data_IF_419716880901
#
_entry.id   IF_419716880901
#
_cell.length_a   1.000
_cell.length_b   1.000
_cell.length_c   1.000
_cell.angle_alpha   90.00
_cell.angle_beta   90.00
_cell.angle_gamma   90.00
#
_symmetry.space_group_name_H-M   'P 1'
#
loop_
_entity.id
_entity.type
_entity.pdbx_description
1 polymer ?
#
# COMPACT_ATOMS: atom_id res chain seq x y z
N UNK A 1 24.87 -14.08 6.36
CA UNK A 1 23.41 -14.57 6.89
C UNK A 1 22.66 -15.60 5.68
N UNK A 2 21.55 -16.08 6.07
CA UNK A 2 20.80 -16.96 4.99
C UNK A 2 20.19 -16.50 3.98
N UNK A 3 20.75 -17.29 2.73
CA UNK A 3 20.09 -17.41 1.86
C UNK A 3 18.93 -16.05 0.78
N UNK A 4 19.84 -15.28 0.99
CA UNK A 4 18.73 -14.23 -0.21
C UNK A 4 18.66 -14.59 -1.60
N UNK A 5 18.78 -16.34 -1.60
CA UNK A 5 18.56 -16.69 -3.14
C UNK A 5 17.85 -17.82 -3.34
N UNK A 6 17.01 -18.06 -1.86
CA UNK A 6 16.01 -19.32 -2.28
C UNK A 6 14.73 -19.37 -1.38
N UNK A 7 14.87 -18.00 -0.81
CA UNK A 7 12.86 -17.87 -0.26
C UNK A 7 13.17 -15.94 -1.27
N UNK A 8 11.60 -15.97 -1.00
CA UNK A 8 10.83 -14.81 -1.21
C UNK A 8 9.93 -14.20 -0.10
N UNK A 9 10.17 -13.33 0.69
CA UNK A 9 9.20 -12.59 1.78
C UNK A 9 7.38 -12.75 1.27
N UNK A 10 6.85 -12.71 2.48
CA UNK A 10 5.55 -12.14 1.58
C UNK A 10 4.41 -12.54 2.73
N UNK A 11 3.37 -11.20 2.68
CA UNK A 11 2.24 -10.89 4.03
C UNK A 11 0.94 -11.60 3.00
N UNK A 12 0.16 -11.91 4.02
CA UNK A 12 -1.41 -11.85 3.82
C UNK A 12 -2.19 -10.72 4.38
N UNK A 13 -2.80 -9.92 3.91
CA UNK A 13 -3.26 -8.68 4.11
C UNK A 13 -4.91 -9.04 4.06
N UNK A 14 -5.64 -8.38 5.33
CA UNK A 14 -7.23 -9.17 5.58
C UNK A 14 -7.71 -7.40 6.09
N UNK A 15 -8.77 -7.12 5.82
CA UNK A 15 -9.86 -5.93 6.46
C UNK A 15 -10.48 -6.73 7.77
N UNK A 16 -10.49 -6.44 9.06
CA UNK A 16 -11.01 -6.88 9.92
C UNK A 16 -12.45 -5.95 10.29
N UNK A 17 -14.00 -6.59 11.27
CA UNK A 17 -14.80 -5.92 11.64
C UNK A 17 -14.86 -6.42 12.98
N UNK A 18 -15.05 -5.79 14.26
CA UNK A 18 -15.50 -6.41 15.05
C UNK A 18 -13.93 -7.05 15.84
N UNK A 19 -12.98 -6.97 15.45
CA UNK A 19 -11.96 -7.76 15.50
C UNK A 19 -11.75 -9.25 15.09
N UNK A 20 -13.20 -9.48 14.18
CA UNK A 20 -12.88 -10.50 12.85
C UNK A 20 -12.69 -10.08 11.37
N UNK A 21 -11.86 -11.50 11.31
CA UNK A 21 -11.56 -11.12 9.78
C UNK A 21 -13.05 -11.24 8.62
N UNK A 22 -12.77 -10.28 8.03
CA UNK A 22 -13.57 -9.85 6.99
C UNK A 22 -13.53 -9.92 6.07
N UNK A 23 -13.03 -9.48 5.51
CA UNK A 23 -12.60 -9.63 3.92
C UNK A 23 -11.08 -9.62 3.77
N UNK A 24 -10.38 -10.99 2.64
CA UNK A 24 -8.64 -10.64 2.44
C UNK A 24 -8.81 -11.36 0.96
N UNK A 25 -7.41 -11.20 0.21
CA UNK A 25 -7.50 -11.75 -1.21
C UNK A 25 -8.47 -12.69 -1.83
N UNK A 26 -9.11 -13.21 -1.40
CA UNK A 26 -10.03 -14.39 -1.85
C UNK A 26 -11.46 -13.04 -2.34
N UNK A 27 -11.89 -12.54 -1.00
CA UNK A 27 -13.24 -11.84 -1.03
C UNK A 27 -12.76 -10.25 -1.73
N UNK A 28 -11.58 -9.55 -1.92
CA UNK A 28 -11.67 -8.79 -2.93
C UNK A 28 -11.17 -8.77 -4.28
N UNK A 29 -10.95 -10.74 -4.68
CA UNK A 29 -11.26 -11.26 -5.81
C UNK A 29 -12.53 -11.48 -6.49
N UNK A 30 -13.50 -11.88 -5.51
CA UNK A 30 -14.73 -12.05 -5.49
C UNK A 30 -15.72 -10.67 -5.61
N UNK A 31 -15.60 -9.80 -5.41
CA UNK A 31 -15.88 -8.33 -5.45
C UNK A 31 -15.61 -7.42 -6.50
N UNK A 32 -14.10 -8.28 -7.01
CA UNK A 32 -13.63 -7.30 -8.30
C UNK A 32 -14.46 -8.27 -9.38
N UNK A 33 -14.08 -9.44 -9.37
CA UNK A 33 -14.93 -9.82 -10.73
C UNK A 33 -16.72 -10.24 -10.96
N UNK A 34 -17.48 -9.62 -9.52
CA UNK A 34 -18.74 -9.24 -9.64
C UNK A 34 -18.96 -8.04 -10.09
N UNK A 35 -17.74 -6.99 -9.83
CA UNK A 35 -17.63 -5.61 -10.71
C UNK A 35 -17.22 -5.15 -12.07
N UNK A 36 -16.15 -6.62 -12.32
CA UNK A 36 -16.27 -6.69 -14.04
C UNK A 36 -17.37 -7.90 -14.65
N UNK A 37 -17.39 -8.80 -14.00
CA UNK A 37 -18.78 -9.73 -15.05
C UNK A 37 -19.88 -8.99 -14.44
N UNK A 38 -20.82 -8.41 -14.13
CA UNK A 38 -21.64 -7.34 -13.08
C UNK A 38 -22.73 -9.01 -12.98
N UNK A 39 -22.21 -9.82 -12.53
CA UNK A 39 -22.86 -11.36 -12.31
C UNK A 39 -21.87 -12.24 -11.15
N UNK A 40 -22.85 -12.73 -10.73
CA UNK A 40 -21.93 -13.65 -9.50
C UNK A 40 -21.54 -15.16 -9.87
N UNK A 41 -22.68 -15.65 -10.74
CA UNK A 41 -22.10 -16.78 -11.38
C UNK A 41 -21.14 -16.82 -12.32
N UNK A 42 -20.57 -15.64 -13.28
CA UNK A 42 -19.66 -15.81 -14.22
C UNK A 42 -18.37 -15.47 -13.15
N UNK A 43 -18.83 -14.27 -11.97
CA UNK A 43 -17.39 -14.17 -11.07
C UNK A 43 -16.78 -15.50 -10.43
N UNK A 44 -18.14 -16.39 -9.94
CA UNK A 44 -17.63 -17.79 -9.20
C UNK A 44 -16.81 -18.32 -10.29
N UNK A 45 -17.27 -18.57 -12.02
CA UNK A 45 -17.06 -19.47 -12.67
C UNK A 45 -15.20 -18.90 -13.42
N UNK A 46 -15.13 -17.59 -13.31
CA UNK A 46 -13.51 -17.01 -13.39
C UNK A 46 -12.88 -17.39 -12.56
N UNK A 47 -13.60 -17.77 -10.79
CA UNK A 47 -12.25 -18.05 -9.91
C UNK A 47 -12.30 -19.25 -10.00
N UNK A 48 -12.44 -20.25 -10.56
CA UNK A 48 -12.89 -21.95 -10.07
C UNK A 48 -13.70 -21.83 -8.76
N UNK A 49 -14.63 -21.35 -8.38
CA UNK A 49 -14.99 -21.54 -7.34
C UNK A 49 -16.53 -21.40 -7.49
N UNK A 50 -17.26 -22.79 -6.61
CA UNK A 50 -18.58 -22.75 -6.69
C UNK A 50 -19.57 -21.48 -5.93
N UNK A 51 -20.55 -21.55 -7.02
CA UNK A 51 -21.62 -20.29 -6.58
C UNK A 51 -22.00 -20.28 -5.63
N UNK A 52 -22.43 -21.87 -4.52
CA UNK A 52 -22.80 -21.69 -3.26
C UNK A 52 -21.70 -20.71 -2.39
N UNK A 53 -19.99 -21.16 -2.41
CA UNK A 53 -18.97 -20.45 -2.05
C UNK A 53 -19.04 -19.11 -2.18
N UNK A 54 -19.67 -18.54 -3.27
CA UNK A 54 -19.07 -16.97 -3.13
C UNK A 54 -20.23 -16.31 -2.47
N UNK A 55 -21.43 -17.11 -3.10
CA UNK A 55 -22.82 -16.70 -2.23
C UNK A 55 -22.92 -16.77 -0.45
N UNK A 56 -22.27 -17.77 -0.24
CA UNK A 56 -21.65 -17.51 1.41
C UNK A 56 -21.08 -16.63 1.96
N UNK A 57 -20.05 -16.11 1.17
CA UNK A 57 -18.93 -15.54 1.66
C UNK A 57 -19.69 -14.16 1.61
N UNK A 58 -20.13 -13.55 0.16
CA UNK A 58 -21.00 -12.50 0.34
C UNK A 58 -21.96 -12.17 1.49
N UNK A 59 -22.74 -12.90 1.82
CA UNK A 59 -23.51 -12.88 2.86
C UNK A 59 -23.28 -13.24 4.35
N UNK A 60 -21.59 -13.57 4.07
CA UNK A 60 -20.74 -13.62 5.65
C UNK A 60 -20.27 -12.19 6.21
N UNK A 61 -20.47 -11.28 4.76
CA UNK A 61 -20.22 -9.91 4.49
C UNK A 61 -21.34 -9.17 5.12
N UNK A 62 -22.52 -9.69 4.54
CA UNK A 62 -23.46 -8.55 4.25
C UNK A 62 -23.92 -8.50 6.11
N UNK A 63 -24.19 -10.40 6.91
CA UNK A 63 -24.41 -10.69 8.22
C UNK A 63 -23.55 -10.24 9.34
N UNK A 64 -22.18 -9.34 8.57
CA UNK A 64 -21.00 -8.52 9.21
C UNK A 64 -21.00 -7.03 9.62
N UNK A 65 -21.42 -6.90 8.89
CA UNK A 65 -21.91 -5.35 8.34
C UNK A 65 -23.33 -4.70 8.29
N UNK A 66 -24.50 -5.67 8.11
CA UNK A 66 -25.46 -5.25 8.37
C UNK A 66 -26.07 -4.79 6.95
N UNK A 67 -25.56 -4.04 5.96
CA UNK A 67 -25.56 -4.04 4.80
C UNK A 67 -25.23 -4.71 3.51
N UNK A 68 -25.64 -5.03 2.79
CA UNK A 68 -25.18 -5.82 1.37
C UNK A 68 -24.13 -5.22 0.65
N UNK A 69 -22.68 -5.42 0.20
CA UNK A 69 -22.16 -5.33 -0.75
C UNK A 69 -22.30 -5.66 -2.10
N UNK A 70 -23.19 -6.46 -2.25
CA UNK A 70 -23.58 -6.27 -3.78
C UNK A 70 -24.95 -6.49 -3.90
N UNK A 71 -25.87 -5.74 -4.72
CA UNK A 71 -27.35 -5.92 -5.28
C UNK A 71 -27.27 -6.81 -6.85
N UNK A 72 -28.25 -7.44 -6.27
CA UNK A 72 -28.93 -8.47 -7.25
C UNK A 72 -30.07 -8.11 -7.88
N UNK A 73 -30.44 -8.22 -9.22
CA UNK A 73 -31.08 -8.27 -10.39
C UNK A 73 -31.95 -9.56 -10.99
N UNK A 74 -32.92 -9.74 -10.59
CA UNK A 74 -33.91 -11.02 -11.03
C UNK A 74 -34.09 -11.29 -12.53
N UNK A 75 -33.63 -12.15 -13.34
CA UNK A 75 -33.50 -12.54 -14.68
C UNK A 75 -34.32 -12.85 -15.00
N UNK A 76 -34.81 -13.21 -16.40
CA UNK A 76 -35.45 -13.54 -17.03
C UNK A 76 -36.28 -15.03 -16.86
N UNK A 77 -37.28 -15.66 -17.71
CA UNK A 77 -37.44 -16.94 -17.85
C UNK A 77 -36.38 -18.06 -17.99
N UNK A 78 -34.92 -16.92 -19.40
CA UNK A 78 -33.91 -17.85 -19.77
C UNK A 78 -32.48 -18.28 -18.38
N UNK A 79 -33.04 -17.23 -17.27
CA UNK A 79 -31.93 -17.41 -16.61
C UNK A 79 -31.18 -16.28 -16.43
N UNK A 80 -29.91 -16.50 -15.50
CA UNK A 80 -29.23 -15.32 -15.59
C UNK A 80 -29.41 -13.92 -14.89
N UNK A 81 -29.27 -13.93 -13.39
CA UNK A 81 -29.52 -12.46 -12.98
C UNK A 81 -28.33 -12.09 -12.42
N UNK A 82 -28.61 -10.26 -12.98
CA UNK A 82 -27.86 -9.26 -13.06
C UNK A 82 -26.74 -9.31 -11.62
N UNK A 83 -25.73 -8.41 -11.25
CA UNK A 83 -24.96 -8.21 -9.60
C UNK A 83 -24.18 -6.84 -10.17
N UNK A 84 -24.41 -6.24 -9.04
CA UNK A 84 -23.24 -5.02 -8.80
C UNK A 84 -22.83 -4.79 -7.24
N UNK A 85 -21.72 -3.99 -6.91
CA UNK A 85 -21.22 -3.79 -6.11
C UNK A 85 -22.46 -2.80 -5.68
N UNK A 86 -22.72 -2.56 -4.45
CA UNK A 86 -22.99 -1.55 -3.63
C UNK A 86 -21.80 -0.41 -3.53
N UNK A 87 -22.54 0.49 -3.10
CA UNK A 87 -21.43 1.64 -2.45
C UNK A 87 -20.51 1.21 -1.16
N UNK A 88 -20.89 0.33 -0.46
CA UNK A 88 -20.37 -0.44 0.90
C UNK A 88 -19.26 -1.50 -0.27
N UNK A 89 -20.19 -2.15 -0.90
CA UNK A 89 -18.86 -3.10 -1.45
C UNK A 89 -17.54 -2.44 -2.47
N UNK A 90 -17.87 -1.20 -3.18
CA UNK A 90 -16.75 -0.74 -3.75
C UNK A 90 -15.73 -0.36 -2.64
N UNK A 91 -16.03 0.59 -1.47
CA UNK A 91 -15.36 1.38 -0.67
C UNK A 91 -14.66 0.01 -0.06
N UNK A 92 -14.91 -0.73 0.64
CA UNK A 92 -14.29 -2.45 1.31
C UNK A 92 -13.69 -2.85 -0.25
N UNK A 93 -13.48 -2.88 -1.28
CA UNK A 93 -12.65 -3.37 -2.16
C UNK A 93 -11.65 -2.25 -2.37
N UNK A 94 -12.05 -0.76 -2.50
CA UNK A 94 -10.86 -0.27 -2.41
C UNK A 94 -10.00 -0.14 -1.17
N UNK A 95 -10.49 -0.15 -0.19
CA UNK A 95 -9.88 -0.25 1.01
C UNK A 95 -8.50 -1.21 0.95
N UNK A 96 -9.79 -3.20 0.47
CA UNK A 96 -8.73 -4.06 0.65
C UNK A 96 -7.31 -3.28 -0.19
N UNK A 97 -7.54 -2.64 -1.54
CA UNK A 97 -6.76 -2.61 -2.95
C UNK A 97 -5.78 -1.52 -2.41
N UNK A 98 -6.06 -0.68 -1.32
CA UNK A 98 -5.00 0.55 -0.86
C UNK A 98 -4.26 -0.46 -0.33
N UNK A 99 -4.43 -1.36 0.94
CA UNK A 99 -3.89 -1.28 2.05
C UNK A 99 -2.58 -2.59 1.04
N UNK A 100 -3.29 -3.58 0.27
CA UNK A 100 -2.64 -4.81 -0.26
C UNK A 100 -1.56 -3.84 -1.38
N UNK A 101 -1.86 -2.60 -2.05
CA UNK A 101 -0.46 -2.31 -2.64
C UNK A 101 0.45 -1.39 -1.82
N UNK A 102 0.12 -0.51 -1.01
CA UNK A 102 1.16 -0.21 0.26
C UNK A 102 2.34 -1.53 0.37
N UNK A 103 1.50 -2.09 1.25
CA UNK A 103 2.36 -3.21 1.84
C UNK A 103 2.88 -4.09 0.71
N UNK A 104 2.10 -4.69 -0.88
CA UNK A 104 3.27 -4.81 -1.55
C UNK A 104 4.55 -4.31 -2.20
N UNK A 105 3.87 -2.76 -2.18
CA UNK A 105 5.72 -1.85 -2.01
C UNK A 105 6.16 -1.98 -1.65
N UNK A 106 6.34 -1.69 -0.05
CA UNK A 106 6.96 -2.26 0.83
C UNK A 106 7.69 -3.66 0.71
N UNK A 107 7.00 -4.74 0.36
CA UNK A 107 7.34 -6.41 0.26
C UNK A 107 8.34 -6.15 -0.75
N UNK A 108 8.48 -5.21 -2.33
CA UNK A 108 8.67 -5.42 -3.42
C UNK A 108 10.55 -5.37 -3.42
N UNK A 109 10.62 -4.34 -2.37
CA UNK A 109 12.56 -3.77 -2.28
C UNK A 109 12.55 -4.81 -1.56
N UNK A 110 14.19 -5.11 -2.17
CA UNK A 110 14.93 -6.35 -2.02
C UNK A 110 16.07 -5.73 -0.92
N UNK A 111 16.38 -4.70 -0.71
CA UNK A 111 16.94 -3.84 0.43
C UNK A 111 16.40 -3.81 1.71
N UNK A 112 14.77 -3.54 1.79
CA UNK A 112 14.29 -3.29 2.70
C UNK A 112 14.16 -4.04 3.89
N UNK A 113 14.61 -5.42 3.83
CA UNK A 113 13.97 -6.10 4.65
C UNK A 113 14.60 -6.32 6.01
N UNK A 114 15.54 -5.57 6.39
CA UNK A 114 15.83 -5.10 7.67
C UNK A 114 14.78 -4.40 8.65
N UNK A 115 14.09 -3.55 8.19
CA UNK A 115 13.24 -2.37 8.66
C UNK A 115 11.69 -2.31 8.78
N UNK A 116 11.33 -4.00 8.84
CA UNK A 116 10.25 -3.42 9.82
C UNK A 116 9.85 -3.20 11.26
N UNK A 117 10.35 -2.20 11.28
CA UNK A 117 11.27 -1.39 12.67
C UNK A 117 12.04 -0.27 12.61
N UNK A 118 11.71 1.05 11.61
CA UNK A 118 12.67 1.89 11.69
C UNK A 118 14.14 1.67 12.25
N UNK A 119 14.73 1.55 10.90
CA UNK A 119 16.04 1.15 11.19
C UNK A 119 16.73 1.72 10.05
N UNK A 120 16.40 2.41 9.01
CA UNK A 120 16.56 2.75 7.71
C UNK A 120 17.82 2.80 7.29
N UNK A 121 18.52 2.03 6.22
CA UNK A 121 19.68 1.92 5.93
C UNK A 121 20.63 3.34 5.13
N UNK A 122 19.53 4.49 5.56
CA UNK A 122 20.36 5.57 5.04
C UNK A 122 21.13 6.25 6.38
N UNK A 123 22.39 5.93 6.42
CA UNK A 123 23.07 6.28 7.51
C UNK A 123 23.39 7.41 7.89
N UNK A 124 22.76 8.58 7.17
CA UNK A 124 23.08 10.14 7.17
C UNK A 124 21.78 10.39 7.42
N UNK A 125 21.60 11.00 8.81
CA UNK A 125 20.45 11.79 9.39
C UNK A 125 21.03 13.36 10.34
N UNK A 126 20.47 14.52 9.33
CA UNK A 126 20.65 15.44 9.95
C UNK A 126 19.60 16.24 10.98
N UNK A 127 19.68 16.17 12.40
CA UNK A 127 18.83 17.40 13.19
C UNK A 127 18.91 18.48 12.71
N UNK A 128 17.64 19.34 12.54
CA UNK A 128 17.72 20.51 12.37
C UNK A 128 16.15 20.83 11.91
N UNK A 129 15.43 22.47 11.43
CA UNK A 129 14.51 22.80 11.65
C UNK A 129 14.52 23.59 10.46
N UNK A 130 13.31 23.36 9.46
CA UNK A 130 12.21 23.61 8.60
C UNK A 130 12.52 25.50 8.13
N UNK A 131 12.82 25.90 7.07
CA UNK A 131 13.02 27.69 7.41
C UNK A 131 11.96 28.42 6.08
N UNK A 132 12.01 28.15 4.81
CA UNK A 132 11.27 28.90 3.63
C UNK A 132 10.26 28.10 2.47
N UNK A 133 9.15 27.97 2.72
CA UNK A 133 8.30 26.45 2.26
C UNK A 133 7.45 26.65 1.08
N UNK A 134 7.08 25.79 -0.12
CA UNK A 134 5.98 25.70 -0.97
C UNK A 134 5.57 24.55 -0.87
N UNK A 135 4.12 24.16 -1.39
CA UNK A 135 3.64 22.97 -1.83
C UNK A 135 2.36 23.07 -3.36
N UNK A 136 2.62 22.35 -3.52
CA UNK A 136 2.37 22.21 -5.53
C UNK A 136 1.22 21.10 -5.43
N UNK A 137 0.69 20.97 -6.82
CA UNK A 137 -0.52 20.13 -6.71
C UNK A 137 0.27 18.38 -6.37
N UNK A 138 0.98 18.42 -7.20
CA UNK A 138 1.86 17.16 -7.01
C UNK A 138 3.26 16.75 -6.42
N UNK A 139 3.72 17.90 -5.85
CA UNK A 139 5.09 18.42 -5.20
C UNK A 139 5.30 18.96 -4.24
N UNK A 140 6.09 18.85 -3.13
CA UNK A 140 6.51 19.40 -2.14
C UNK A 140 7.45 19.90 -1.82
N UNK A 141 8.66 20.73 -0.98
CA UNK A 141 9.80 21.51 -0.99
C UNK A 141 9.93 21.95 0.28
N UNK A 142 10.81 21.21 0.66
CA UNK A 142 11.27 21.26 2.81
C UNK A 142 12.58 21.68 2.86
N UNK A 143 13.20 21.69 3.74
CA UNK A 143 14.21 22.25 4.47
C UNK A 143 14.68 21.06 5.41
N UNK A 144 15.90 21.27 5.62
CA UNK A 144 16.83 21.42 7.25
C UNK A 144 17.15 22.27 7.37
N UNK A 145 17.46 23.39 8.65
CA UNK A 145 18.17 24.25 9.22
C UNK A 145 18.75 23.61 10.48
N UNK A 146 20.01 22.96 9.98
CA UNK A 146 20.64 21.83 10.70
C UNK A 146 21.55 22.17 11.68
N UNK A 147 21.52 21.40 13.08
CA UNK A 147 22.20 21.68 14.21
C UNK A 147 22.92 21.39 13.85
N UNK A 148 24.44 21.62 14.31
CA UNK A 148 26.01 21.24 14.09
C UNK A 148 26.67 20.82 15.64
N UNK A 149 27.27 20.12 15.99
CA UNK A 149 27.95 19.44 14.59
C UNK A 149 27.27 17.83 14.35
N UNK A 150 27.11 17.28 13.23
CA UNK A 150 26.42 15.74 12.75
C UNK A 150 27.78 15.41 11.82
N UNK A 151 27.62 14.07 11.52
CA UNK A 151 28.85 13.02 11.12
C UNK A 151 28.19 12.87 10.38
N UNK A 152 28.63 13.03 8.85
CA UNK A 152 27.84 12.63 7.15
C UNK A 152 28.59 11.44 7.03
N UNK A 153 28.54 10.12 6.22
CA UNK A 153 29.40 9.35 5.76
C UNK A 153 28.72 9.39 4.21
N UNK A 154 28.78 10.11 3.13
CA UNK A 154 28.33 9.53 1.61
C UNK A 154 29.47 8.14 1.04
N UNK A 155 28.91 7.98 0.16
CA UNK A 155 29.74 6.76 -0.52
C UNK A 155 29.63 7.13 -1.92
N UNK A 156 30.40 8.11 -2.61
CA UNK A 156 30.82 8.85 -3.66
C UNK A 156 31.81 8.11 -4.48
N UNK A 157 31.82 8.42 -5.73
CA UNK A 157 32.91 8.85 -6.50
C UNK A 157 33.99 9.86 -6.37
N UNK A 158 35.46 9.84 -6.03
CA UNK A 158 35.95 10.89 -5.53
C UNK A 158 35.71 12.33 -6.98
N UNK A 159 35.02 12.54 -7.77
CA UNK A 159 34.95 13.58 -8.79
C UNK A 159 33.79 14.02 -8.41
N UNK A 160 32.02 13.34 -8.11
CA UNK A 160 31.33 14.03 -7.40
C UNK A 160 31.19 14.89 -5.78
N UNK A 161 32.08 15.69 -5.63
CA UNK A 161 31.90 16.67 -4.78
C UNK A 161 31.40 17.82 -5.01
N UNK A 162 30.05 18.54 -5.24
CA UNK A 162 29.31 19.34 -5.42
C UNK A 162 28.13 19.75 -4.43
N UNK A 163 27.14 20.43 -4.61
CA UNK A 163 25.96 20.98 -3.80
C UNK A 163 24.90 21.18 -4.28
N UNK A 164 24.12 21.61 -2.97
CA UNK A 164 22.31 21.59 -2.79
C UNK A 164 21.70 22.43 -2.06
N UNK A 165 20.02 22.80 -2.11
CA UNK A 165 19.47 23.59 -1.28
C UNK A 165 17.81 23.71 -1.31
N UNK A 166 17.31 23.45 -0.44
CA UNK A 166 15.99 23.63 0.45
C UNK A 166 15.28 24.82 1.66
N UNK A 167 13.56 23.80 2.23
CA UNK A 167 12.78 25.04 2.44
C UNK A 167 11.95 25.41 3.95
N UNK A 168 11.23 25.38 4.14
CA UNK A 168 9.88 26.10 5.52
C UNK A 168 9.33 24.88 6.56
N UNK A 169 9.52 25.47 8.10
CA UNK A 169 8.82 24.59 9.07
C UNK A 169 9.32 24.71 10.05
N UNK A 170 9.65 23.16 10.79
CA UNK A 170 9.43 22.19 11.67
C UNK A 170 10.87 21.06 12.25
N UNK A 171 10.97 21.01 13.24
CA UNK A 171 11.93 20.21 13.51
C UNK A 171 12.18 18.94 13.61
N UNK A 172 13.20 18.46 12.22
CA UNK A 172 12.99 17.42 11.69
C UNK A 172 14.42 16.92 11.23
N UNK A 173 14.57 15.31 10.99
CA UNK A 173 15.54 14.81 10.52
C UNK A 173 15.65 14.55 8.76
N UNK A 174 16.57 15.07 8.52
CA UNK A 174 17.16 15.29 6.91
C UNK A 174 17.84 13.39 6.89
N UNK A 175 17.24 12.81 5.97
CA UNK A 175 17.35 11.66 5.72
C UNK A 175 17.66 11.34 4.43
N UNK A 176 19.29 10.71 4.21
CA UNK A 176 19.84 10.51 3.11
C UNK A 176 20.99 9.12 2.61
N UNK A 177 20.37 8.67 1.72
CA UNK A 177 21.12 7.08 1.13
C UNK A 177 22.20 7.42 0.97
N UNK A 178 23.38 6.76 1.49
CA UNK A 178 24.82 6.76 1.26
C UNK A 178 24.97 7.35 0.07
N UNK A 179 24.48 6.65 -0.56
CA UNK A 179 24.44 6.39 -2.36
C UNK A 179 23.63 7.47 -3.30
N UNK A 180 23.32 8.42 -2.59
CA UNK A 180 22.66 9.96 -3.12
C UNK A 180 23.31 10.81 -3.11
N UNK A 181 24.26 11.11 -1.75
CA UNK A 181 25.24 11.61 -1.23
C UNK A 181 25.77 12.05 -2.41
N UNK A 182 26.17 13.63 -2.62
CA UNK A 182 26.85 14.04 -3.22
C UNK A 182 28.02 14.64 -2.23
N UNK A 183 29.22 14.89 -2.28
CA UNK A 183 30.17 15.44 -1.48
C UNK A 183 30.00 16.93 -1.83
N UNK A 184 31.31 17.88 -1.29
CA UNK A 184 31.76 19.07 -2.09
C UNK A 184 33.13 19.70 -1.51
N UNK A 185 33.90 19.83 -2.32
CA UNK A 185 35.05 20.48 -2.36
C UNK A 185 36.04 22.00 -3.22
#
# INVERSE_FOLDING_TARGET
MLTGKKHKPSCKVWIEYEGKPLIGKGGAAILEQISREKSISRAAEKLGMSYRYVWNYLKKIEDALGEPVVETFKGGKSGGGGARLTRLGESLLGEYKRVASYLSEVLSDEEYWEDVGLKISARNRLQGKVVSVEKEEVTAKIKVEIKTPAIITALISREAAEELEINVGDDVEAVIKATEILIAK
#
